data_IF_612490313291
#
_entry.id   IF_612490313291
#
_cell.length_a   1.000
_cell.length_b   1.000
_cell.length_c   1.000
_cell.angle_alpha   90.00
_cell.angle_beta   90.00
_cell.angle_gamma   90.00
#
_symmetry.space_group_name_H-M   'P 1'
#
loop_
_entity.id
_entity.type
_entity.pdbx_description
1 polymer ?
#
# COMPACT_ATOMS: atom_id res chain seq x y z
N UNK A 1 -3.27 7.97 8.78
CA UNK A 1 -2.35 7.03 8.46
C UNK A 1 -1.39 7.69 7.28
N UNK A 2 0.14 8.10 8.00
CA UNK A 2 1.08 8.52 7.55
C UNK A 2 2.09 7.41 7.79
N UNK A 3 3.42 7.72 6.85
CA UNK A 3 4.26 6.78 7.02
C UNK A 3 4.74 5.93 7.91
N UNK A 4 4.63 6.84 9.39
CA UNK A 4 5.37 6.49 10.67
C UNK A 4 4.01 5.68 11.17
N UNK A 5 2.85 5.30 10.46
CA UNK A 5 2.18 4.22 11.07
C UNK A 5 2.27 2.77 10.13
N UNK A 6 3.58 2.73 9.34
CA UNK A 6 3.77 1.59 8.72
C UNK A 6 4.64 1.36 9.58
N UNK A 7 4.16 0.51 10.60
CA UNK A 7 5.27 -0.45 11.49
C UNK A 7 5.24 -1.75 11.41
N UNK A 8 6.79 -2.41 12.27
CA UNK A 8 7.33 -4.04 11.75
C UNK A 8 5.62 -4.65 12.57
N UNK A 9 5.23 -3.96 13.64
CA UNK A 9 4.06 -4.71 14.35
C UNK A 9 2.99 -4.90 13.47
N UNK A 10 2.64 -3.71 12.86
CA UNK A 10 1.23 -3.49 11.91
C UNK A 10 1.20 -4.22 10.61
N UNK A 11 2.57 -4.11 10.25
CA UNK A 11 2.52 -5.17 9.13
C UNK A 11 2.46 -6.75 9.45
N UNK A 12 3.28 -7.01 10.69
CA UNK A 12 2.96 -8.56 10.67
C UNK A 12 1.59 -9.17 10.83
N UNK A 13 1.07 -7.98 11.64
CA UNK A 13 -0.55 -7.85 12.03
C UNK A 13 -1.41 -8.01 10.96
N UNK A 14 -1.10 -7.44 9.99
CA UNK A 14 -1.91 -7.42 8.51
C UNK A 14 -1.34 -8.70 7.63
N UNK A 15 -0.14 -9.08 7.22
CA UNK A 15 0.29 -10.03 6.75
C UNK A 15 -0.21 -11.39 7.21
N UNK A 16 0.19 -11.42 8.56
CA UNK A 16 -0.33 -12.79 9.24
C UNK A 16 1.14 -13.56 9.33
N UNK A 17 2.25 -12.77 9.74
CA UNK A 17 3.59 -13.34 10.31
C UNK A 17 4.54 -12.62 10.85
N UNK A 18 5.71 -13.47 11.50
CA UNK A 18 6.71 -11.98 12.08
C UNK A 18 7.34 -11.40 10.83
N UNK A 19 7.82 -10.64 11.25
CA UNK A 19 9.10 -9.43 10.50
C UNK A 19 9.84 -9.01 11.45
N UNK A 20 11.31 -8.95 11.06
CA UNK A 20 12.38 -8.40 11.80
C UNK A 20 11.98 -7.08 11.43
N UNK A 21 12.24 -6.44 10.67
CA UNK A 21 12.60 -5.33 10.38
C UNK A 21 11.67 -4.72 9.02
N UNK A 22 11.40 -3.00 9.31
CA UNK A 22 11.14 -2.64 7.30
C UNK A 22 11.63 -1.82 7.28
N UNK A 23 11.78 -1.31 5.89
CA UNK A 23 12.55 -0.89 5.83
C UNK A 23 11.69 0.57 4.40
N UNK A 24 11.25 1.48 4.55
CA UNK A 24 10.54 1.99 3.50
C UNK A 24 11.48 3.63 2.71
N UNK A 25 10.63 3.64 1.36
CA UNK A 25 11.18 4.59 0.61
C UNK A 25 10.22 4.72 0.00
N UNK A 26 9.68 6.42 -0.51
CA UNK A 26 8.93 6.74 -1.48
C UNK A 26 9.24 6.75 -2.60
N UNK A 27 8.28 5.83 -3.70
CA UNK A 27 8.29 6.21 -4.84
C UNK A 27 7.31 6.34 -5.67
N UNK A 28 7.68 7.66 -6.49
CA UNK A 28 6.84 8.28 -7.76
C UNK A 28 6.85 9.38 -6.53
N UNK A 29 5.66 10.11 -8.01
CA UNK A 29 5.78 11.54 -7.47
C UNK A 29 4.41 12.34 -6.45
N UNK A 30 3.61 11.03 -5.97
CA UNK A 30 2.63 11.14 -5.09
C UNK A 30 1.81 12.24 -5.53
N UNK A 31 1.15 12.58 -6.95
CA UNK A 31 0.09 13.86 -7.47
C UNK A 31 -1.37 13.44 -6.56
N UNK A 32 -1.46 11.64 -6.38
CA UNK A 32 -3.12 11.36 -5.86
C UNK A 32 -3.19 11.55 -4.57
N UNK A 33 -1.77 10.32 -4.03
CA UNK A 33 -1.68 9.67 -3.15
C UNK A 33 -0.22 9.13 -3.03
N UNK A 34 0.53 8.56 -1.57
CA UNK A 34 1.41 8.56 -1.58
C UNK A 34 1.90 7.29 -1.43
N UNK A 35 2.92 6.68 -2.39
CA UNK A 35 3.30 5.34 -2.62
C UNK A 35 4.78 4.93 -2.09
N UNK A 36 4.43 4.07 -0.75
CA UNK A 36 5.64 3.63 -0.11
C UNK A 36 6.17 2.14 -0.67
N UNK A 37 7.25 2.19 -1.18
CA UNK A 37 7.95 0.67 -1.43
C UNK A 37 8.87 -0.11 0.04
N UNK A 38 8.02 -0.98 0.50
CA UNK A 38 8.80 -0.98 2.05
C UNK A 38 9.12 -2.70 1.90
N UNK A 39 10.54 -2.70 2.24
CA UNK A 39 10.86 -4.43 2.15
C UNK A 39 10.57 -4.82 3.63
N UNK A 40 10.97 -5.81 3.37
CA UNK A 40 10.77 -6.62 4.47
C UNK A 40 11.74 -7.56 5.07
N UNK A 41 12.81 -7.32 6.01
CA UNK A 41 14.13 -7.97 6.89
C UNK A 41 13.15 -9.28 7.33
N UNK A 42 14.27 -10.05 7.54
CA UNK A 42 14.31 -11.65 8.09
C UNK A 42 12.58 -11.72 8.07
N UNK A 43 11.94 -11.42 7.33
CA UNK A 43 10.43 -12.12 7.34
C UNK A 43 10.53 -13.47 7.39
N UNK A 44 9.43 -14.22 7.51
CA UNK A 44 8.77 -15.90 7.61
C UNK A 44 8.57 -15.90 5.94
N UNK A 45 9.54 -17.09 5.68
CA UNK A 45 9.45 -17.42 4.22
C UNK A 45 8.21 -17.38 3.15
N UNK A 46 7.13 -17.31 4.31
CA UNK A 46 5.84 -17.53 3.52
C UNK A 46 5.58 -16.32 3.01
N UNK A 47 6.21 -14.81 3.96
CA UNK A 47 5.53 -13.34 3.47
C UNK A 47 6.45 -12.82 1.94
N UNK A 48 6.39 -11.97 1.29
CA UNK A 48 6.45 -11.40 0.48
C UNK A 48 8.23 -10.37 0.92
N UNK A 49 8.93 -10.47 0.16
CA UNK A 49 10.22 -9.83 0.64
C UNK A 49 9.67 -8.35 0.12
N UNK A 50 8.90 -7.81 -0.19
CA UNK A 50 8.69 -6.39 0.05
C UNK A 50 7.17 -6.79 -0.72
N UNK A 51 6.60 -5.12 -0.26
CA UNK A 51 5.37 -4.48 -0.37
C UNK A 51 5.17 -2.91 -0.78
N UNK A 52 3.66 -3.16 -2.11
CA UNK A 52 3.83 -1.35 -2.22
C UNK A 52 2.93 -1.17 -1.30
N UNK A 53 2.68 -0.30 -0.73
CA UNK A 53 2.13 0.53 -0.02
C UNK A 53 1.42 2.01 -0.12
N UNK A 54 0.07 1.82 -0.97
CA UNK A 54 -0.51 3.38 -1.17
C UNK A 54 -0.88 4.08 0.04
N UNK A 55 -0.55 5.14 0.62
CA UNK A 55 -1.45 6.07 1.36
C UNK A 55 -2.02 7.41 0.60
N UNK A 56 -3.03 7.59 1.61
CA UNK A 56 -3.75 9.02 1.13
C UNK A 56 -2.35 9.84 1.05
N UNK A 57 -2.96 11.30 -0.03
CA UNK A 57 -2.22 12.11 0.30
C UNK A 57 -1.85 12.60 0.98
N UNK A 58 -0.27 13.09 1.52
CA UNK A 58 -0.12 14.40 2.55
C UNK A 58 -0.50 15.83 2.54
N UNK A 59 -0.80 15.73 1.40
CA UNK A 59 -1.19 17.18 0.50
C UNK A 59 -3.13 17.36 1.03
N UNK A 60 -3.27 18.24 2.03
CA UNK A 60 -4.76 18.52 2.21
C UNK A 60 -5.23 18.71 1.21
N UNK A 61 -5.24 18.97 0.03
CA UNK A 61 -6.38 19.57 -1.25
C UNK A 61 -6.00 18.40 -2.04
N UNK A 62 -5.12 17.89 -2.50
CA UNK A 62 -4.85 16.58 -3.03
C UNK A 62 -5.81 15.20 -2.52
N UNK A 63 -5.86 15.00 -0.84
CA UNK A 63 -6.60 14.56 -0.23
C UNK A 63 -8.12 14.46 -0.45
N UNK A 64 -8.17 15.66 -0.13
CA UNK A 64 -9.70 16.23 -0.09
C UNK A 64 -10.42 15.81 -1.81
N UNK A 65 -9.27 15.86 -2.68
CA UNK A 65 -10.04 15.67 -3.99
C UNK A 65 -9.92 13.80 -3.86
N UNK A 66 -9.22 13.74 -4.04
CA UNK A 66 -9.79 11.98 -3.70
C UNK A 66 -10.82 11.52 -2.87
N UNK A 67 -10.79 11.88 -2.17
CA UNK A 67 -12.07 11.62 -1.05
C UNK A 67 -13.42 12.07 -1.73
N UNK A 68 -13.52 13.34 -2.41
CA UNK A 68 -14.38 13.32 -3.14
C UNK A 68 -14.92 12.56 -4.57
N UNK A 69 -13.81 12.12 -5.23
CA UNK A 69 -13.81 11.62 -6.11
C UNK A 69 -13.90 9.88 -5.90
N UNK A 70 -13.97 9.93 -4.77
CA UNK A 70 -13.31 8.10 -4.06
C UNK A 70 -12.63 7.21 -5.03
N UNK A 71 -11.20 7.66 -5.08
CA UNK A 71 -10.41 7.63 -5.75
C UNK A 71 -9.81 5.97 -4.75
N UNK A 72 -9.61 6.66 -3.47
CA UNK A 72 -9.62 5.25 -2.47
C UNK A 72 -10.07 4.06 -2.65
N UNK A 73 -11.64 4.24 -2.68
CA UNK A 73 -12.75 3.16 -2.67
C UNK A 73 -12.73 2.56 -3.97
N UNK A 74 -12.32 3.02 -5.64
CA UNK A 74 -12.58 2.68 -6.70
C UNK A 74 -11.21 1.94 -6.67
N UNK A 75 -10.57 2.39 -6.27
CA UNK A 75 -9.03 1.58 -6.55
C UNK A 75 -8.95 0.39 -5.44
N UNK A 76 -9.65 -0.21 -4.46
CA UNK A 76 -9.95 -1.40 -4.35
C UNK A 76 -10.80 -1.45 -4.68
N UNK A 77 -11.75 -1.19 -4.87
CA UNK A 77 -13.38 -2.11 -5.39
C UNK A 77 -12.58 -3.11 -6.58
N UNK A 78 -11.84 -1.98 -7.74
CA UNK A 78 -11.42 -2.68 -8.81
C UNK A 78 -10.48 -3.77 -8.79
N UNK A 79 -9.22 -3.94 -7.54
CA UNK A 79 -8.83 -5.08 -7.26
C UNK A 79 -9.68 -6.17 -7.26
N UNK A 80 -10.77 -6.00 -6.07
CA UNK A 80 -11.76 -7.01 -5.62
C UNK A 80 -12.83 -7.80 -6.72
N UNK A 81 -13.66 -6.56 -7.19
CA UNK A 81 -14.50 -6.91 -7.96
C UNK A 81 -14.18 -6.99 -9.55
N UNK A 82 -13.55 -6.30 -10.00
CA UNK A 82 -13.36 -6.18 -11.30
C UNK A 82 -11.25 -6.80 -12.30
N UNK A 83 -10.85 -6.59 -11.30
CA UNK A 83 -9.14 -7.06 -11.82
C UNK A 83 -9.44 -8.76 -11.87
N UNK A 84 -10.30 -9.29 -11.56
CA UNK A 84 -10.73 -10.79 -11.79
C UNK A 84 -11.50 -11.09 -12.98
N UNK A 85 -11.97 -10.22 -13.36
CA UNK A 85 -12.71 -10.37 -14.48
C UNK A 85 -12.50 -9.57 -16.18
N UNK A 86 -10.71 -9.58 -16.45
CA UNK A 86 -9.82 -9.05 -17.39
C UNK A 86 -8.99 -9.59 -17.31
N UNK A 87 -8.51 -10.18 -18.32
CA UNK A 87 -6.93 -11.08 -18.76
C UNK A 87 -6.07 -9.36 -18.66
N UNK A 88 -5.48 -9.12 -17.62
CA UNK A 88 -4.56 -7.45 -17.74
C UNK A 88 -3.83 -8.35 -16.13
N UNK A 89 -2.06 -7.86 -16.70
CA UNK A 89 -1.27 -7.90 -15.51
C UNK A 89 -1.84 -6.76 -14.16
N UNK A 90 -1.90 -7.69 -13.03
CA UNK A 90 -2.11 -7.07 -11.41
C UNK A 90 -0.90 -7.16 -10.52
N UNK A 91 -0.70 -6.61 -9.61
CA UNK A 91 0.24 -6.99 -8.77
C UNK A 91 0.53 -7.99 -8.22
N UNK A 92 1.03 -9.02 -7.11
CA UNK A 92 0.98 -9.82 -6.74
C UNK A 92 1.05 -10.06 -5.35
#
# INVERSE_FOLDING_TARGET
MGPDDVTTDWLSTILGGEIGSVEHERIGDGLVGMNLRVRLRDAEPALPSSVVIKLPSPDPTSRATGIALRNYEREVRFYLDIAPTVDIRVPH
#
